data_IF_370820797338
#
_entry.id   IF_370820797338
#
_cell.length_a   1.000
_cell.length_b   1.000
_cell.length_c   1.000
_cell.angle_alpha   90.00
_cell.angle_beta   90.00
_cell.angle_gamma   90.00
#
_symmetry.space_group_name_H-M   'P 1'
#
loop_
_entity.id
_entity.type
_entity.pdbx_description
1 polymer ?
#
# COMPACT_ATOMS: atom_id res chain seq x y z
N UNK A 1 4.42 -19.48 1.63
CA UNK A 1 3.41 -19.25 0.43
C UNK A 1 3.43 -18.04 -0.18
N UNK A 2 2.58 -17.63 -1.77
CA UNK A 2 2.46 -16.64 -1.97
C UNK A 2 0.75 -16.14 -1.76
N UNK A 3 0.80 -14.64 -0.56
CA UNK A 3 -0.69 -14.44 0.05
C UNK A 3 -1.32 -14.18 -1.60
N UNK A 4 -2.46 -14.73 -1.33
CA UNK A 4 -3.19 -14.19 -2.76
C UNK A 4 -4.80 -13.73 -2.63
N UNK A 5 -5.13 -12.98 -3.30
CA UNK A 5 -6.84 -12.48 -3.45
C UNK A 5 -7.55 -13.36 -3.36
N UNK A 6 -8.89 -13.17 -3.48
CA UNK A 6 -10.39 -13.81 -3.83
C UNK A 6 -9.76 -14.07 -5.26
N UNK A 7 -9.40 -13.36 -6.08
CA UNK A 7 -9.60 -13.66 -7.15
C UNK A 7 -8.54 -14.17 -7.62
N UNK A 8 -7.43 -14.77 -6.73
CA UNK A 8 -6.43 -15.93 -6.96
C UNK A 8 -4.81 -14.72 -7.72
N UNK A 9 -4.87 -13.57 -7.41
CA UNK A 9 -3.93 -12.78 -7.92
C UNK A 9 -2.67 -12.64 -6.50
N UNK A 10 -1.85 -12.50 -6.48
CA UNK A 10 -0.69 -12.63 -6.03
C UNK A 10 -0.62 -10.89 -5.11
N UNK A 11 -0.42 -10.87 -3.63
CA UNK A 11 -0.27 -10.12 -2.80
C UNK A 11 1.06 -10.21 -2.82
N UNK A 12 1.57 -8.65 -2.93
CA UNK A 12 3.10 -8.42 -1.94
C UNK A 12 3.01 -7.84 -0.59
N UNK A 13 4.39 -7.36 -0.30
CA UNK A 13 4.45 -7.31 1.09
C UNK A 13 3.87 -6.38 1.78
N UNK A 14 2.92 -6.30 2.52
CA UNK A 14 2.22 -4.98 2.79
C UNK A 14 0.77 -5.02 2.54
N UNK A 15 0.34 -5.68 1.12
CA UNK A 15 -0.89 -5.92 0.44
C UNK A 15 -1.52 -6.72 0.82
N UNK A 16 -2.86 -6.59 1.24
CA UNK A 16 -4.02 -7.48 1.89
C UNK A 16 -5.40 -7.27 0.85
N UNK A 17 -6.07 -8.03 0.50
CA UNK A 17 -7.35 -7.63 0.12
C UNK A 17 -8.30 -7.87 1.59
N UNK A 18 -9.15 -6.64 2.15
CA UNK A 18 -10.04 -6.57 3.23
C UNK A 18 -11.52 -7.25 2.66
N UNK A 19 -12.10 -7.45 3.89
CA UNK A 19 -13.79 -8.27 4.37
C UNK A 19 -14.94 -7.76 3.11
N UNK A 20 -14.44 -6.38 3.05
CA UNK A 20 -15.45 -5.32 2.04
C UNK A 20 -15.00 -5.30 0.71
N UNK A 21 -13.80 -6.38 0.26
CA UNK A 21 -12.76 -6.30 -1.54
C UNK A 21 -12.19 -5.38 -1.68
N UNK A 22 -12.10 -3.98 -0.86
CA UNK A 22 -11.12 -3.13 -1.29
C UNK A 22 -9.62 -4.31 -0.43
N UNK A 23 -8.62 -3.21 -1.08
CA UNK A 23 -7.53 -3.47 -0.98
C UNK A 23 -6.88 -2.32 0.40
N UNK A 24 -5.20 -3.03 0.95
CA UNK A 24 -4.86 -2.13 1.70
C UNK A 24 -3.37 -2.38 2.06
N UNK A 25 -2.96 -1.35 1.59
CA UNK A 25 -0.80 -1.76 1.75
C UNK A 25 -0.49 -0.26 2.91
N UNK A 26 -0.16 -1.54 3.78
CA UNK A 26 0.34 -1.33 5.24
C UNK A 26 2.35 -0.89 5.05
N UNK A 27 2.24 0.12 4.95
CA UNK A 27 4.01 0.45 5.56
C UNK A 27 4.35 1.18 6.72
N UNK A 28 5.22 1.80 6.95
CA UNK A 28 6.01 2.11 7.94
C UNK A 28 6.74 3.48 7.35
N UNK A 29 6.46 4.47 7.99
CA UNK A 29 7.04 6.03 7.82
C UNK A 29 8.63 6.22 8.28
N UNK A 30 9.10 6.65 8.14
CA UNK A 30 10.48 7.52 8.42
C UNK A 30 10.20 7.69 9.92
N UNK A 31 9.37 8.01 9.98
CA UNK A 31 9.77 7.97 11.88
C UNK A 31 9.29 7.04 12.73
N UNK A 32 8.98 5.68 11.98
CA UNK A 32 8.34 4.49 12.46
C UNK A 32 7.17 4.36 12.89
N UNK A 33 5.87 4.90 12.11
CA UNK A 33 4.99 5.24 12.34
C UNK A 33 4.10 3.98 11.34
N UNK A 34 3.09 3.41 11.55
CA UNK A 34 2.32 2.68 10.69
C UNK A 34 1.45 3.47 10.36
N UNK A 35 1.42 3.19 8.57
CA UNK A 35 0.29 4.18 8.21
C UNK A 35 -0.37 3.05 6.82
N UNK A 36 -1.71 3.43 6.44
CA UNK A 36 -2.73 2.48 5.84
C UNK A 36 -2.81 3.16 4.48
N UNK A 37 -2.92 2.88 3.04
CA UNK A 37 -3.21 3.08 2.04
C UNK A 37 -4.20 2.15 1.69
N UNK A 38 -5.39 2.73 1.37
CA UNK A 38 -6.85 1.84 0.79
C UNK A 38 -6.91 1.95 -0.37
N UNK A 39 -7.35 1.10 -1.55
CA UNK A 39 -7.84 1.15 -2.49
C UNK A 39 -9.35 0.71 -2.95
N UNK A 40 -9.60 1.11 -3.99
CA UNK A 40 -10.86 0.04 -4.64
C UNK A 40 -10.52 -0.92 -5.53
N UNK A 41 -9.36 -0.54 -6.64
CA UNK A 41 -7.93 -1.99 -7.37
C UNK A 41 -7.31 -2.27 -7.01
N UNK A 42 -6.34 -3.35 -7.05
CA UNK A 42 -4.99 -3.90 -6.53
C UNK A 42 -4.02 -2.71 -7.71
N UNK A 43 -4.52 -2.46 -8.60
CA UNK A 43 -3.94 -1.45 -9.88
C UNK A 43 -3.54 -0.12 -8.89
N UNK A 44 -4.24 0.82 -8.83
CA UNK A 44 -4.88 1.68 -8.03
C UNK A 44 -3.82 1.88 -6.74
N UNK A 45 -3.99 0.56 -5.47
CA UNK A 45 -3.36 0.56 -4.72
C UNK A 45 -1.65 0.75 -5.14
N UNK A 46 -0.80 -0.02 -5.92
CA UNK A 46 0.11 0.04 -6.39
C UNK A 46 0.91 1.15 -7.11
N UNK A 47 -0.23 1.66 -7.78
CA UNK A 47 -0.28 3.35 -7.90
C UNK A 47 0.42 4.40 -7.37
N UNK A 48 -0.82 4.26 -6.01
CA UNK A 48 -0.63 5.28 -5.02
C UNK A 48 0.96 4.87 -4.09
N UNK A 49 1.41 3.48 -4.02
CA UNK A 49 2.50 2.88 -3.36
C UNK A 49 3.49 3.87 -4.34
N UNK A 50 3.49 3.74 -5.66
CA UNK A 50 4.43 3.93 -6.24
C UNK A 50 4.88 5.39 -6.16
N UNK A 51 3.77 6.65 -6.16
CA UNK A 51 3.57 7.62 -5.66
C UNK A 51 3.96 7.87 -4.23
N UNK A 52 3.83 7.59 -3.39
CA UNK A 52 4.17 7.60 -2.21
C UNK A 52 6.06 7.44 -2.33
N UNK A 53 7.02 6.58 -2.66
CA UNK A 53 7.02 6.10 -2.63
C UNK A 53 8.38 7.19 -3.21
N UNK A 54 8.12 7.64 -5.12
CA UNK A 54 8.25 9.00 -5.48
C UNK A 54 7.97 10.01 -4.51
N UNK A 55 7.21 10.30 -3.88
CA UNK A 55 7.35 11.19 -3.35
C UNK A 55 8.58 11.61 -1.85
N UNK A 56 8.83 9.88 -1.48
CA UNK A 56 10.13 9.84 -0.60
C UNK A 56 11.84 9.88 -0.91
N UNK A 57 11.58 9.53 -2.63
CA UNK A 57 12.72 9.78 -2.90
C UNK A 57 13.15 11.27 -3.31
N UNK A 58 12.67 12.29 -3.81
CA UNK A 58 12.58 13.60 -4.26
C UNK A 58 12.47 14.24 -2.79
N UNK A 59 12.04 13.43 -1.56
CA UNK A 59 12.12 14.43 -0.39
C UNK A 59 11.52 14.80 0.18
N UNK A 60 10.18 14.69 -0.53
CA UNK A 60 8.49 15.25 0.13
C UNK A 60 8.51 14.44 1.09
N UNK A 61 7.76 14.41 2.36
CA UNK A 61 7.27 13.76 3.15
C UNK A 61 5.39 13.84 2.98
N UNK A 62 4.74 13.42 2.45
CA UNK A 62 3.25 13.25 2.88
C UNK A 62 2.85 13.15 4.00
N UNK A 63 3.63 12.50 4.99
CA UNK A 63 2.90 12.26 6.08
C UNK A 63 3.88 12.68 7.78
N UNK A 64 4.96 13.72 7.12
CA UNK A 64 5.30 14.92 7.53
C UNK A 64 4.58 15.92 8.36
N UNK A 65 4.03 15.57 9.48
CA UNK A 65 3.24 16.77 10.87
C UNK A 65 4.57 18.16 10.94
#
# INVERSE_FOLDING_TARGET
>A
MARKDSKGYNLRTGECQRKDGKYSYAFTDRFGKRHFIYSKTLVELRERERALQRDYEDGLDPYKA
#
